data_IF_685130919144
#
_entry.id   IF_685130919144
#
_cell.length_a   1.000
_cell.length_b   1.000
_cell.length_c   1.000
_cell.angle_alpha   90.00
_cell.angle_beta   90.00
_cell.angle_gamma   90.00
#
_symmetry.space_group_name_H-M   'P 1'
#
loop_
_entity.id
_entity.type
_entity.pdbx_description
1 polymer ?
#
# COMPACT_ATOMS: atom_id res chain seq x y z
N UNK A 1 -15.65 29.73 -15.55
CA UNK A 1 -15.64 28.55 -15.82
C UNK A 1 -15.35 27.52 -14.49
N UNK A 2 -16.47 26.33 -14.81
CA UNK A 2 -16.98 25.61 -13.42
C UNK A 2 -15.58 24.59 -13.61
N UNK A 3 -15.09 24.28 -12.49
CA UNK A 3 -13.95 22.93 -12.93
C UNK A 3 -14.86 22.06 -12.23
N UNK A 4 -14.49 20.77 -13.13
CA UNK A 4 -15.32 19.56 -12.17
C UNK A 4 -14.32 18.80 -11.39
N UNK A 5 -15.03 19.31 -9.86
CA UNK A 5 -14.34 18.27 -8.94
C UNK A 5 -14.16 16.85 -9.12
N UNK A 6 -12.74 16.16 -9.23
CA UNK A 6 -13.02 14.75 -9.33
C UNK A 6 -13.03 14.44 -8.06
N UNK A 7 -14.00 13.89 -7.70
CA UNK A 7 -14.60 13.09 -6.23
C UNK A 7 -13.25 11.44 -6.36
N UNK A 8 -12.16 11.80 -5.67
CA UNK A 8 -11.14 10.41 -5.48
C UNK A 8 -11.81 9.64 -4.96
N UNK A 9 -12.62 8.94 -4.88
CA UNK A 9 -13.11 7.92 -3.64
C UNK A 9 -12.17 7.05 -3.14
N UNK A 10 -11.56 7.20 -2.11
CA UNK A 10 -10.73 6.37 -1.43
C UNK A 10 -11.25 4.95 -0.74
N UNK A 11 -11.25 4.08 -1.54
CA UNK A 11 -11.39 2.44 -0.65
C UNK A 11 -10.50 2.31 0.28
N UNK A 12 -11.61 2.26 1.70
CA UNK A 12 -10.83 2.13 2.86
C UNK A 12 -11.40 0.18 2.58
N UNK A 13 -9.69 -0.39 2.83
CA UNK A 13 -10.68 -1.86 3.14
C UNK A 13 -10.92 -2.20 4.68
N UNK A 14 -12.04 -2.40 5.50
CA UNK A 14 -12.55 -2.80 6.41
C UNK A 14 -13.36 -4.29 5.93
N UNK A 15 -11.94 -4.90 6.82
CA UNK A 15 -12.11 -6.40 7.91
C UNK A 15 -13.14 -6.21 8.41
N UNK A 16 -14.49 -6.84 7.60
CA UNK A 16 -15.64 -7.66 8.87
C UNK A 16 -15.47 -8.54 9.04
N UNK A 17 -14.80 -9.27 10.51
CA UNK A 17 -15.08 -10.77 10.45
C UNK A 17 -16.92 -11.19 10.98
N UNK A 18 -17.15 -11.76 9.85
CA UNK A 18 -18.19 -12.32 10.61
C UNK A 18 -18.12 -13.55 11.13
N UNK A 19 -18.22 -13.54 12.32
CA UNK A 19 -18.56 -14.38 13.71
C UNK A 19 -19.87 -15.54 13.16
N UNK A 20 -19.77 -16.67 13.10
CA UNK A 20 -20.38 -17.56 12.81
C UNK A 20 -20.75 -18.67 13.77
N UNK A 21 -21.67 -18.00 14.61
CA UNK A 21 -21.94 -18.30 15.78
C UNK A 21 -23.79 -19.68 15.81
N UNK A 22 -22.98 -20.97 15.91
CA UNK A 22 -23.71 -21.90 15.68
C UNK A 22 -24.73 -22.50 16.73
N UNK A 23 -25.53 -23.16 16.47
CA UNK A 23 -27.09 -22.86 17.03
C UNK A 23 -26.98 -24.14 18.62
N UNK A 24 -27.47 -23.49 19.62
CA UNK A 24 -28.23 -25.05 20.57
C UNK A 24 -29.21 -23.96 21.13
N UNK A 25 -30.37 -25.12 21.61
CA UNK A 25 -31.77 -25.08 21.98
C UNK A 25 -31.73 -24.81 23.40
N UNK A 26 -32.61 -23.78 23.83
CA UNK A 26 -34.19 -24.26 24.80
C UNK A 26 -34.59 -23.35 25.27
N UNK A 27 -36.04 -22.47 24.70
CA UNK A 27 -37.38 -22.99 25.55
C UNK A 27 -37.41 -21.44 26.17
N UNK A 28 -38.79 -21.04 26.31
CA UNK A 28 -39.44 -20.66 26.81
C UNK A 28 -39.43 -19.08 27.74
N UNK A 29 -41.17 -18.47 26.70
CA UNK A 29 -41.87 -17.87 27.66
C UNK A 29 -41.61 -16.38 28.32
N UNK A 30 -42.65 -15.46 28.09
CA UNK A 30 -44.03 -15.51 27.79
C UNK A 30 -44.14 -13.28 27.80
N UNK A 31 -44.91 -13.49 26.98
CA UNK A 31 -45.97 -12.10 27.01
C UNK A 31 -45.60 -10.55 27.41
N UNK A 32 -46.00 -9.78 26.79
CA UNK A 32 -46.95 -9.29 26.48
C UNK A 32 -46.88 -7.67 25.53
N UNK A 33 -47.65 -7.66 24.47
CA UNK A 33 -48.68 -6.66 23.73
C UNK A 33 -48.45 -5.40 24.68
N UNK A 34 -48.29 -4.23 24.06
CA UNK A 34 -49.67 -3.99 22.87
C UNK A 34 -49.32 -2.64 22.05
N UNK A 35 -50.17 -2.57 20.38
CA UNK A 35 -50.84 -1.82 20.16
C UNK A 35 -50.40 -0.23 19.97
N UNK A 36 -50.33 0.32 18.63
CA UNK A 36 -50.98 0.62 17.70
C UNK A 36 -51.26 2.16 16.98
N UNK A 37 -50.53 2.09 15.58
CA UNK A 37 -51.46 2.81 14.73
C UNK A 37 -50.97 3.19 13.87
N UNK A 38 -51.26 2.92 12.33
CA UNK A 38 -50.63 3.30 11.15
C UNK A 38 -50.89 4.67 10.94
N UNK A 39 -50.61 5.26 9.99
CA UNK A 39 -50.81 5.99 9.49
C UNK A 39 -50.01 5.97 7.69
N UNK A 40 -50.89 5.60 6.44
CA UNK A 40 -49.98 5.83 4.55
C UNK A 40 -50.20 7.42 4.50
N UNK A 41 -49.34 7.39 3.74
CA UNK A 41 -49.00 8.70 2.90
C UNK A 41 -48.68 7.91 1.43
N UNK A 42 -49.03 7.60 0.20
CA UNK A 42 -48.57 7.23 -1.11
C UNK A 42 -47.77 8.53 -1.59
N UNK A 43 -46.73 8.59 -2.29
CA UNK A 43 -46.02 9.53 -3.58
C UNK A 43 -45.26 8.23 -3.97
N UNK A 44 -45.62 8.30 -5.42
CA UNK A 44 -44.49 7.51 -6.39
C UNK A 44 -43.70 8.64 -7.09
N UNK A 45 -42.65 8.37 -7.34
CA UNK A 45 -42.03 9.56 -8.08
C UNK A 45 -40.63 8.09 -8.35
N UNK A 46 -41.39 8.12 -9.73
CA UNK A 46 -40.36 7.32 -11.06
C UNK A 46 -39.02 8.38 -11.01
N UNK A 47 -38.08 7.78 -11.01
CA UNK A 47 -37.14 8.42 -11.95
C UNK A 47 -35.72 6.83 -12.39
N UNK A 48 -35.97 6.32 -13.33
CA UNK A 48 -34.93 5.76 -13.83
C UNK A 48 -33.72 6.26 -14.50
N UNK A 49 -32.83 5.83 -13.54
CA UNK A 49 -31.37 6.02 -13.82
C UNK A 49 -30.65 5.19 -14.41
N UNK A 50 -30.99 5.27 -15.86
CA UNK A 50 -30.18 4.71 -16.95
C UNK A 50 -28.59 4.59 -16.66
N UNK A 51 -28.48 3.81 -15.93
CA UNK A 51 -26.36 3.68 -16.18
C UNK A 51 -26.46 3.87 -17.35
N UNK A 52 -25.92 4.51 -18.17
CA UNK A 52 -25.20 4.91 -19.65
C UNK A 52 -24.09 3.78 -19.33
N UNK A 53 -24.26 2.61 -19.91
CA UNK A 53 -23.52 1.87 -20.16
C UNK A 53 -22.81 2.45 -21.93
N UNK A 54 -21.82 3.44 -21.55
CA UNK A 54 -21.34 3.95 -22.67
C UNK A 54 -19.35 2.94 -22.63
N UNK A 55 -20.20 1.64 -23.22
CA UNK A 55 -19.12 0.78 -23.36
C UNK A 55 -19.01 1.19 -24.99
N UNK A 56 -17.34 1.88 -25.19
CA UNK A 56 -17.16 1.28 -26.69
C UNK A 56 -17.18 0.13 -27.29
N UNK A 57 -17.40 -0.30 -28.44
CA UNK A 57 -18.16 -1.34 -29.21
C UNK A 57 -16.52 -2.05 -29.48
N UNK A 58 -16.68 -3.20 -28.47
CA UNK A 58 -15.79 -4.08 -28.47
C UNK A 58 -15.08 -4.41 -29.60
N UNK A 59 -13.91 -4.04 -29.87
CA UNK A 59 -13.07 -4.62 -31.18
C UNK A 59 -12.63 -6.02 -31.24
N UNK A 60 -13.84 -6.32 -31.68
CA UNK A 60 -13.70 -8.16 -32.21
C UNK A 60 -12.69 -8.32 -33.23
N UNK A 61 -11.40 -8.64 -32.40
CA UNK A 61 -9.93 -9.01 -32.99
C UNK A 61 -8.74 -9.40 -32.38
N UNK A 62 -7.81 -9.83 -33.16
CA UNK A 62 -6.49 -10.04 -32.09
C UNK A 62 -5.86 -9.14 -31.62
N UNK A 63 -5.71 -7.91 -31.97
CA UNK A 63 -5.66 -6.98 -31.18
C UNK A 63 -5.93 -5.67 -30.15
N UNK A 64 -6.76 -6.52 -29.27
CA UNK A 64 -7.16 -6.52 -27.84
C UNK A 64 -6.37 -6.68 -26.65
N UNK A 65 -5.95 -5.91 -26.01
CA UNK A 65 -5.02 -6.35 -24.87
C UNK A 65 -6.03 -6.14 -24.06
N UNK A 66 -6.11 -7.10 -23.10
CA UNK A 66 -7.05 -7.06 -21.83
C UNK A 66 -6.04 -6.55 -20.31
N UNK A 67 -6.13 -5.75 -19.94
CA UNK A 67 -5.82 -5.40 -18.60
C UNK A 67 -6.65 -5.52 -17.60
N UNK A 68 -6.13 -6.16 -16.64
CA UNK A 68 -6.89 -5.94 -14.93
C UNK A 68 -6.12 -5.53 -14.26
N UNK A 69 -7.10 -4.50 -13.29
CA UNK A 69 -6.41 -3.84 -12.45
C UNK A 69 -7.39 -3.95 -11.04
N UNK A 70 -6.85 -3.00 -9.76
CA UNK A 70 -7.80 -3.09 -9.13
C UNK A 70 -7.87 -1.46 -8.36
N UNK A 71 -6.95 -0.84 -9.01
CA UNK A 71 -7.17 0.86 -9.22
C UNK A 71 -7.23 1.32 -10.83
N UNK A 72 -7.73 2.93 -11.15
CA UNK A 72 -7.39 2.88 -12.42
C UNK A 72 -6.35 3.53 -12.50
N UNK A 73 -5.08 3.61 -11.43
CA UNK A 73 -3.73 4.02 -11.67
C UNK A 73 -3.10 3.53 -13.09
N UNK A 74 -2.61 2.09 -12.75
CA UNK A 74 -2.26 1.09 -14.24
C UNK A 74 -2.90 1.43 -16.03
N UNK A 75 -4.24 1.22 -15.77
CA UNK A 75 -5.14 1.57 -16.96
C UNK A 75 -5.28 3.13 -17.08
N UNK A 76 -4.62 4.50 -16.65
CA UNK A 76 -4.24 5.33 -16.67
C UNK A 76 -3.26 5.73 -17.25
N UNK A 77 -1.94 4.90 -16.73
CA UNK A 77 -0.42 5.17 -17.44
C UNK A 77 -0.48 4.21 -18.89
N UNK A 78 -1.47 3.39 -18.56
CA UNK A 78 -1.35 2.99 -20.25
C UNK A 78 -2.18 3.41 -21.30
N UNK A 79 -3.22 4.14 -20.95
CA UNK A 79 -3.58 5.56 -21.67
C UNK A 79 -2.66 6.48 -22.01
N UNK A 80 -1.48 7.07 -21.13
CA UNK A 80 -0.57 7.56 -21.54
C UNK A 80 0.11 6.90 -22.59
N UNK A 81 0.69 5.98 -22.61
CA UNK A 81 1.55 4.92 -23.29
C UNK A 81 0.52 5.18 -24.71
N UNK A 82 -0.72 4.63 -24.88
CA UNK A 82 -1.56 4.60 -26.10
C UNK A 82 -1.17 6.09 -26.62
N UNK A 83 -1.04 7.48 -25.76
CA UNK A 83 -1.47 8.42 -26.19
C UNK A 83 -0.24 9.08 -26.97
N UNK A 84 1.40 8.92 -26.36
CA UNK A 84 2.35 8.32 -26.95
C UNK A 84 3.15 7.55 -28.12
N UNK A 85 1.91 6.81 -28.17
CA UNK A 85 2.15 5.89 -29.19
C UNK A 85 1.08 5.48 -30.04
N UNK A 86 0.52 6.27 -31.44
CA UNK A 86 -0.44 6.49 -31.84
C UNK A 86 -0.47 5.25 -32.80
N UNK A 87 0.64 4.73 -33.40
CA UNK A 87 0.66 3.54 -34.03
C UNK A 87 0.96 2.27 -33.23
N UNK A 88 0.81 2.59 -32.28
CA UNK A 88 0.89 0.88 -31.65
C UNK A 88 0.31 -0.23 -31.74
N UNK A 89 -1.07 0.15 -32.76
CA UNK A 89 -1.90 -0.81 -33.45
C UNK A 89 -2.35 -1.97 -32.97
N UNK A 90 -3.10 -1.92 -31.07
CA UNK A 90 -3.41 -2.39 -30.27
C UNK A 90 -4.16 -1.60 -29.95
N UNK A 91 -5.46 -2.15 -29.32
CA UNK A 91 -6.58 -0.82 -28.35
C UNK A 91 -6.38 -2.08 -27.07
N UNK A 92 -7.06 -1.29 -25.85
CA UNK A 92 -6.76 -1.78 -24.38
C UNK A 92 -7.81 -2.09 -23.74
N UNK A 93 -8.66 -3.36 -23.50
CA UNK A 93 -9.91 -3.47 -22.46
C UNK A 93 -9.54 -3.94 -20.88
N UNK A 94 -10.03 -2.45 -20.27
CA UNK A 94 -9.82 -2.73 -18.71
C UNK A 94 -10.39 -2.78 -18.05
N UNK A 95 -10.35 -3.86 -17.13
CA UNK A 95 -11.21 -4.21 -16.45
C UNK A 95 -10.86 -4.09 -14.99
N UNK A 96 -11.27 -3.29 -14.35
CA UNK A 96 -11.11 -2.32 -12.68
C UNK A 96 -12.05 -3.58 -11.58
N UNK A 97 -11.52 -4.20 -10.90
CA UNK A 97 -12.00 -4.81 -9.51
C UNK A 97 -11.22 -4.47 -8.30
N UNK A 98 -12.08 -3.51 -7.70
CA UNK A 98 -11.55 -3.12 -6.21
C UNK A 98 -11.13 -4.40 -5.45
N UNK A 99 -9.93 -3.93 -3.82
CA UNK A 99 -9.74 -5.23 -3.34
C UNK A 99 -10.55 -5.22 -2.72
N UNK A 100 -11.23 -4.08 -2.27
CA UNK A 100 -12.62 -4.41 -1.34
C UNK A 100 -13.49 -5.45 -1.17
N UNK A 101 -13.06 -6.25 0.12
CA UNK A 101 -13.68 -7.38 0.40
C UNK A 101 -13.22 -8.62 -0.28
N UNK A 102 -11.93 -8.19 -0.68
CA UNK A 102 -11.20 -9.30 -1.50
C UNK A 102 -11.50 -10.06 -2.52
N UNK A 103 -12.27 -9.09 -3.38
CA UNK A 103 -13.24 -9.21 -4.70
C UNK A 103 -12.02 -9.51 -5.99
N UNK A 104 -10.96 -9.04 -5.58
CA UNK A 104 -9.87 -8.77 -6.86
C UNK A 104 -9.36 -9.97 -7.00
N UNK A 105 -9.10 -10.71 -5.94
CA UNK A 105 -7.71 -11.83 -5.89
C UNK A 105 -8.59 -12.97 -6.52
N UNK A 106 -9.76 -13.55 -6.10
CA UNK A 106 -10.46 -14.78 -6.89
C UNK A 106 -10.85 -14.60 -7.65
N UNK A 107 -11.36 -13.63 -8.33
CA UNK A 107 -11.88 -12.74 -9.82
C UNK A 107 -10.70 -13.17 -10.67
N UNK A 108 -9.26 -12.75 -10.55
CA UNK A 108 -8.19 -12.27 -11.28
C UNK A 108 -7.94 -14.22 -11.59
N UNK A 109 -7.99 -14.98 -10.00
CA UNK A 109 -7.82 -16.50 -10.22
C UNK A 109 -8.23 -17.34 -11.19
N UNK A 110 -9.58 -16.41 -10.81
CA UNK A 110 -10.17 -17.59 -11.54
C UNK A 110 -10.50 -17.33 -13.25
N UNK A 111 -9.84 -16.11 -13.53
CA UNK A 111 -9.87 -15.43 -15.65
C UNK A 111 -8.39 -16.47 -15.72
N UNK A 112 -7.57 -16.26 -14.40
CA UNK A 112 -6.10 -16.94 -15.41
C UNK A 112 -6.44 -18.43 -15.45
N UNK A 113 -7.31 -19.16 -14.49
CA UNK A 113 -7.25 -20.36 -14.67
C UNK A 113 -8.50 -21.02 -15.69
N UNK A 114 -8.85 -19.91 -15.94
CA UNK A 114 -10.89 -20.25 -17.15
C UNK A 114 -9.05 -19.99 -18.76
N UNK A 115 -8.72 -19.32 -18.58
CA UNK A 115 -7.98 -18.96 -19.79
C UNK A 115 -9.14 -18.27 -20.80
N UNK A 116 -8.27 -18.25 -22.24
CA UNK A 116 -9.04 -17.98 -23.21
C UNK A 116 -8.90 -16.24 -23.68
N UNK A 117 -9.97 -15.43 -24.99
CA UNK A 117 -9.45 -14.71 -24.96
C UNK A 117 -9.80 -14.09 -24.15
N UNK A 118 -10.76 -13.90 -23.09
CA UNK A 118 -11.41 -12.96 -21.59
C UNK A 118 -10.53 -13.18 -20.55
N UNK A 119 -9.16 -13.78 -20.93
CA UNK A 119 -8.22 -13.66 -19.75
C UNK A 119 -7.42 -12.28 -20.04
N UNK A 120 -6.92 -11.96 -18.72
CA UNK A 120 -6.02 -10.67 -18.74
C UNK A 120 -4.93 -11.49 -19.42
N UNK A 121 -4.29 -9.71 -20.29
CA UNK A 121 -2.96 -10.28 -21.20
C UNK A 121 -1.75 -9.46 -19.87
N UNK A 122 -2.27 -8.78 -19.27
CA UNK A 122 -1.61 -7.47 -18.38
C UNK A 122 -2.47 -7.65 -16.71
N UNK A 123 -2.01 -7.86 -16.32
CA UNK A 123 -2.25 -7.65 -14.75
C UNK A 123 -1.95 -7.00 -13.55
N UNK A 124 -2.53 -6.24 -12.78
CA UNK A 124 -1.64 -5.68 -11.61
C UNK A 124 -1.54 -6.46 -10.45
N UNK A 125 -0.77 -6.00 -9.90
CA UNK A 125 -0.72 -6.54 -8.03
C UNK A 125 -0.32 -6.06 -7.39
N UNK A 126 -0.77 -5.62 -5.83
CA UNK A 126 -0.12 -4.52 -5.05
C UNK A 126 0.63 -6.12 -4.01
N UNK A 127 1.37 -5.28 -3.08
CA UNK A 127 2.49 -5.43 -2.00
C UNK A 127 1.93 -6.73 -1.50
N UNK A 128 1.10 -6.73 -1.19
CA UNK A 128 0.20 -7.61 -0.26
C UNK A 128 0.11 -8.99 -0.59
N UNK A 129 -0.33 -8.67 -1.98
CA UNK A 129 -0.85 -9.97 -2.94
C UNK A 129 0.06 -10.46 -3.38
N UNK A 130 0.81 -9.46 -4.02
CA UNK A 130 1.79 -9.74 -5.26
C UNK A 130 2.82 -11.38 -5.17
N UNK A 131 3.30 -11.90 -4.33
CA UNK A 131 3.66 -12.88 -3.75
C UNK A 131 2.77 -13.66 -4.45
N UNK A 132 1.79 -13.99 -4.22
CA UNK A 132 1.26 -15.05 -4.74
C UNK A 132 1.14 -15.51 -6.16
N UNK A 133 1.25 -14.27 -6.98
CA UNK A 133 1.63 -14.33 -8.62
C UNK A 133 2.83 -14.37 -9.09
N UNK A 134 3.86 -14.00 -8.11
CA UNK A 134 5.09 -13.90 -8.64
C UNK A 134 5.85 -15.11 -8.28
N UNK A 135 5.68 -15.65 -6.85
CA UNK A 135 6.62 -16.65 -5.88
C UNK A 135 5.61 -18.28 -5.97
N UNK A 136 4.28 -17.24 -5.50
CA UNK A 136 3.56 -18.30 -5.27
C UNK A 136 2.88 -19.31 -5.42
N UNK A 137 1.15 -19.60 -5.51
CA UNK A 137 0.47 -21.05 -5.91
C UNK A 137 -0.26 -20.33 -7.39
N UNK A 138 -0.18 -19.50 -7.57
CA UNK A 138 -0.74 -18.77 -9.38
C UNK A 138 0.69 -17.56 -9.66
N UNK A 139 1.95 -18.31 -8.97
CA UNK A 139 3.44 -18.22 -9.66
C UNK A 139 3.37 -18.58 -11.57
N UNK A 140 2.99 -19.55 -11.67
CA UNK A 140 2.79 -20.59 -12.86
C UNK A 140 2.03 -19.88 -13.75
N UNK A 141 1.02 -18.57 -13.86
CA UNK A 141 0.52 -17.84 -14.67
C UNK A 141 1.34 -16.81 -15.00
N UNK A 142 2.26 -16.55 -14.44
CA UNK A 142 2.80 -15.39 -14.76
C UNK A 142 3.83 -15.52 -15.85
N UNK A 143 4.09 -14.84 -16.74
CA UNK A 143 4.73 -15.16 -18.09
C UNK A 143 6.47 -14.34 -17.62
N UNK A 144 7.57 -14.75 -17.93
CA UNK A 144 8.96 -14.27 -17.76
C UNK A 144 8.76 -12.96 -18.79
N UNK A 145 9.54 -12.17 -17.96
CA UNK A 145 9.77 -10.57 -19.05
C UNK A 145 10.75 -11.24 -20.02
N UNK A 146 11.54 -11.56 -20.42
CA UNK A 146 12.11 -12.41 -21.41
C UNK A 146 10.97 -13.28 -22.52
N UNK A 147 10.20 -13.93 -22.03
CA UNK A 147 9.14 -14.60 -22.68
C UNK A 147 8.52 -13.09 -23.32
N UNK A 148 8.53 -11.92 -23.15
CA UNK A 148 7.77 -10.59 -23.62
C UNK A 148 8.85 -9.91 -24.58
N UNK A 149 10.14 -10.34 -24.63
CA UNK A 149 10.77 -9.51 -25.64
C UNK A 149 11.61 -8.81 -25.08
N UNK A 150 11.34 -8.52 -23.71
CA UNK A 150 12.56 -7.73 -22.81
C UNK A 150 13.93 -8.26 -22.32
N UNK A 151 14.56 -7.74 -22.52
CA UNK A 151 16.22 -8.01 -22.25
C UNK A 151 16.74 -7.70 -20.95
N UNK A 152 15.81 -8.36 -19.29
CA UNK A 152 16.20 -8.33 -18.25
C UNK A 152 17.09 -8.25 -18.08
N UNK A 153 18.29 -8.45 -18.44
CA UNK A 153 19.61 -8.45 -18.05
C UNK A 153 20.32 -7.60 -18.03
N UNK A 154 20.16 -6.78 -18.97
CA UNK A 154 20.25 -4.76 -19.59
C UNK A 154 19.49 -3.83 -19.16
N UNK A 155 18.25 -4.08 -19.08
CA UNK A 155 17.38 -3.23 -18.53
C UNK A 155 17.18 -2.87 -17.11
N UNK A 156 16.81 -3.87 -16.21
CA UNK A 156 17.13 -3.28 -14.71
C UNK A 156 18.59 -3.26 -14.35
N UNK A 157 19.68 -3.44 -15.11
CA UNK A 157 20.84 -3.27 -14.48
C UNK A 157 21.17 -1.68 -15.15
N UNK A 158 20.36 -1.07 -16.31
CA UNK A 158 20.65 0.30 -16.88
C UNK A 158 19.66 0.78 -16.23
N UNK A 159 18.62 0.79 -15.67
CA UNK A 159 17.51 1.44 -15.39
C UNK A 159 17.98 1.38 -13.65
N UNK A 160 18.91 0.46 -13.02
CA UNK A 160 19.38 0.32 -11.33
C UNK A 160 17.98 0.21 -10.75
N UNK A 161 17.48 -0.79 -11.50
CA UNK A 161 15.70 -0.86 -10.21
C UNK A 161 16.11 -1.68 -9.18
N UNK A 162 15.91 -0.98 -8.19
CA UNK A 162 15.60 -0.95 -6.46
C UNK A 162 15.50 -2.53 -6.05
N UNK A 163 15.81 -3.13 -6.17
CA UNK A 163 16.56 -4.43 -5.49
C UNK A 163 15.52 -5.51 -5.03
N UNK A 164 14.84 -4.83 -4.24
CA UNK A 164 13.57 -4.92 -3.39
C UNK A 164 12.61 -5.14 -4.15
N UNK A 165 12.25 -4.98 -5.49
CA UNK A 165 11.46 -5.09 -6.32
C UNK A 165 11.79 -6.24 -7.41
N UNK A 166 12.78 -6.28 -7.39
CA UNK A 166 13.15 -7.78 -8.18
C UNK A 166 13.21 -8.79 -7.76
N UNK A 167 13.50 -8.89 -6.38
CA UNK A 167 13.43 -9.82 -4.76
C UNK A 167 12.18 -10.33 -5.18
N UNK A 168 11.21 -9.49 -4.80
CA UNK A 168 9.68 -9.72 -4.96
C UNK A 168 9.17 -10.36 -6.20
N UNK A 169 9.59 -9.85 -7.29
CA UNK A 169 9.15 -10.04 -8.85
C UNK A 169 10.02 -11.24 -9.45
N UNK A 170 11.21 -11.66 -8.71
CA UNK A 170 11.83 -13.07 -9.17
C UNK A 170 11.10 -14.63 -9.16
N UNK A 171 10.82 -15.40 -9.78
CA UNK A 171 10.03 -16.35 -9.41
C UNK A 171 11.12 -17.27 -8.96
N UNK A 172 11.12 -17.85 -7.83
CA UNK A 172 11.96 -18.77 -7.22
C UNK A 172 12.38 -20.29 -7.77
N UNK A 173 11.32 -21.04 -8.50
CA UNK A 173 11.26 -22.12 -9.36
C UNK A 173 12.17 -21.74 -10.34
N UNK A 174 12.32 -20.55 -11.16
CA UNK A 174 12.94 -20.90 -12.15
C UNK A 174 14.14 -19.45 -12.45
N UNK A 175 14.74 -19.19 -11.62
CA UNK A 175 14.73 -17.62 -11.20
C UNK A 175 14.37 -16.34 -12.26
N UNK A 176 13.48 -16.29 -13.00
CA UNK A 176 13.04 -15.70 -14.09
C UNK A 176 12.42 -14.43 -13.23
N UNK A 177 11.92 -13.39 -14.02
CA UNK A 177 11.83 -12.17 -13.51
C UNK A 177 9.77 -12.14 -14.05
N UNK A 178 9.27 -12.59 -13.22
CA UNK A 178 7.82 -12.19 -13.84
C UNK A 178 6.76 -11.22 -13.20
N UNK A 179 7.60 -10.05 -12.44
CA UNK A 179 6.95 -8.87 -12.24
C UNK A 179 7.98 -7.85 -11.46
N UNK A 180 7.63 -6.31 -11.70
CA UNK A 180 8.34 -5.54 -11.23
C UNK A 180 7.66 -4.32 -11.30
N UNK A 181 7.62 -3.85 -10.05
CA UNK A 181 6.93 -2.64 -9.71
C UNK A 181 7.44 -1.39 -10.11
N UNK A 182 7.10 -0.38 -10.36
CA UNK A 182 7.48 1.32 -10.96
C UNK A 182 7.61 1.62 -10.00
N UNK A 183 7.23 1.42 -8.77
CA UNK A 183 7.46 2.29 -7.80
C UNK A 183 8.57 1.91 -6.68
N UNK A 184 8.93 2.72 -5.79
CA UNK A 184 9.98 2.25 -4.92
C UNK A 184 9.30 3.17 -3.70
N UNK A 185 9.18 1.84 -2.39
CA UNK A 185 8.45 2.33 -1.54
C UNK A 185 8.80 2.28 -0.37
N UNK A 186 10.47 2.67 -0.26
CA UNK A 186 11.11 2.34 1.01
C UNK A 186 10.47 3.43 2.11
N UNK A 187 10.61 3.22 3.44
CA UNK A 187 10.07 4.55 3.96
C UNK A 187 10.11 5.47 4.69
N UNK A 188 10.21 6.03 5.08
CA UNK A 188 10.89 7.55 5.96
C UNK A 188 9.68 8.16 7.35
N UNK A 189 10.66 8.44 7.98
CA UNK A 189 9.28 9.23 8.96
C UNK A 189 9.30 10.97 8.42
N UNK A 190 7.73 11.17 7.85
CA UNK A 190 7.16 12.18 7.78
C UNK A 190 6.54 12.93 8.77
N UNK A 191 7.27 14.22 9.35
CA UNK A 191 6.79 15.27 10.30
C UNK A 191 6.17 17.00 10.48
N UNK A 192 5.69 16.86 11.30
CA UNK A 192 5.36 18.32 11.33
C UNK A 192 6.11 19.05 12.36
N UNK A 193 6.80 19.86 11.57
CA UNK A 193 8.31 20.66 11.36
C UNK A 193 7.75 21.99 12.64
N UNK A 194 6.69 22.85 12.27
CA UNK A 194 5.99 23.74 13.29
C UNK A 194 5.87 22.64 15.10
N UNK A 195 5.27 21.19 15.24
CA UNK A 195 5.52 20.62 16.27
C UNK A 195 6.98 20.22 16.61
N UNK A 196 7.96 19.93 15.64
CA UNK A 196 9.03 19.45 15.73
C UNK A 196 10.23 21.23 16.50
N UNK A 197 9.65 22.10 15.98
CA UNK A 197 10.11 23.18 16.56
C UNK A 197 9.38 23.75 18.12
N UNK A 198 8.95 23.51 18.55
CA UNK A 198 7.99 24.06 19.38
C UNK A 198 8.37 22.82 20.79
N UNK A 199 9.21 21.32 20.36
CA UNK A 199 9.65 20.63 20.86
C UNK A 199 10.75 20.44 21.79
N UNK A 200 11.48 20.56 20.29
CA UNK A 200 13.15 19.83 20.01
C UNK A 200 13.74 21.50 19.29
N UNK A 201 13.24 22.46 19.54
CA UNK A 201 13.73 23.63 18.91
C UNK A 201 14.50 23.72 17.35
N UNK A 202 14.06 22.47 17.06
CA UNK A 202 14.72 22.41 15.31
C UNK A 202 13.75 22.17 14.27
N UNK A 203 13.44 22.12 13.33
CA UNK A 203 12.87 21.41 12.33
C UNK A 203 13.57 20.78 11.39
N UNK A 204 14.55 20.69 11.21
CA UNK A 204 16.46 20.23 10.34
C UNK A 204 15.64 18.68 10.45
N UNK A 205 15.59 18.01 9.04
CA UNK A 205 15.42 16.96 8.97
C UNK A 205 16.61 15.87 9.71
N UNK A 206 18.22 16.43 9.09
CA UNK A 206 19.07 15.65 9.64
C UNK A 206 19.04 15.76 11.22
N UNK A 207 18.73 16.22 11.65
CA UNK A 207 18.59 16.71 13.50
C UNK A 207 17.39 16.08 13.93
N UNK A 208 16.11 16.07 13.63
CA UNK A 208 14.94 15.45 13.54
C UNK A 208 15.39 13.81 13.87
N UNK A 209 15.82 13.86 12.66
CA UNK A 209 16.54 12.09 12.36
C UNK A 209 17.10 11.63 13.70
N UNK A 210 18.30 12.22 13.86
CA UNK A 210 19.30 11.60 14.93
C UNK A 210 18.70 11.66 16.31
N UNK A 211 17.76 12.43 16.50
CA UNK A 211 16.36 12.95 17.88
C UNK A 211 15.66 11.73 18.04
N UNK A 212 15.42 10.97 17.10
CA UNK A 212 14.38 9.77 16.34
C UNK A 212 15.35 8.85 16.54
N UNK A 213 16.54 8.17 16.20
CA UNK A 213 17.45 7.66 16.01
C UNK A 213 17.46 6.59 15.08
N UNK A 214 17.41 7.94 13.99
CA UNK A 214 17.67 6.98 12.36
C UNK A 214 18.58 6.03 12.51
N UNK A 215 18.51 5.09 12.00
CA UNK A 215 19.42 4.23 11.48
C UNK A 215 19.81 2.93 12.23
N UNK A 216 19.76 3.84 13.34
CA UNK A 216 19.89 3.05 14.85
C UNK A 216 19.71 1.40 15.27
N UNK A 217 18.69 0.60 14.32
CA UNK A 217 17.73 -0.23 14.73
C UNK A 217 17.01 -0.65 15.84
N UNK A 218 16.95 0.79 16.73
CA UNK A 218 16.40 0.39 17.85
C UNK A 218 15.45 1.86 17.91
N UNK A 219 13.93 1.57 18.83
CA UNK A 219 13.05 2.54 19.19
C UNK A 219 13.33 3.28 20.57
N UNK A 220 14.85 3.47 21.41
CA UNK A 220 14.51 3.95 22.60
C UNK A 220 15.00 5.76 21.96
N UNK A 221 15.58 6.17 21.42
CA UNK A 221 15.58 7.21 20.76
C UNK A 221 14.11 7.80 20.56
N UNK A 222 13.21 7.25 19.76
CA UNK A 222 12.09 7.10 19.17
C UNK A 222 11.19 7.29 20.52
N UNK A 223 11.40 6.53 21.47
CA UNK A 223 10.12 6.62 22.12
C UNK A 223 10.67 8.09 23.96
N UNK A 224 11.86 8.15 23.91
CA UNK A 224 12.02 9.21 24.52
C UNK A 224 11.92 10.44 23.37
N UNK A 225 12.03 11.04 22.64
CA UNK A 225 10.76 11.92 21.81
C UNK A 225 9.86 12.03 22.21
N UNK A 226 9.24 10.75 21.87
CA UNK A 226 7.77 10.73 22.52
C UNK A 226 7.11 10.76 23.93
N UNK A 227 7.99 10.67 24.96
CA UNK A 227 7.81 11.19 26.45
C UNK A 227 7.88 13.32 26.39
N UNK A 228 9.14 13.42 24.95
CA UNK A 228 8.85 15.09 25.36
C UNK A 228 8.18 15.48 24.48
N UNK A 229 7.55 14.69 23.64
CA UNK A 229 6.72 15.37 22.57
C UNK A 229 5.23 15.33 23.72
N UNK A 230 4.39 14.58 23.92
CA UNK A 230 3.81 14.21 25.13
C UNK A 230 3.79 14.99 26.25
N UNK A 231 4.99 15.66 27.03
CA UNK A 231 4.91 16.62 27.37
C UNK A 231 4.79 18.20 27.62
N UNK A 232 4.29 18.35 25.84
CA UNK A 232 4.06 19.29 25.01
C UNK A 232 2.83 19.50 24.79
N UNK A 233 1.91 18.02 25.28
CA UNK A 233 0.26 17.78 24.76
C UNK A 233 0.25 17.29 23.50
N UNK A 234 1.31 16.62 22.79
CA UNK A 234 1.36 16.02 21.43
C UNK A 234 1.42 14.59 21.17
N UNK A 235 1.14 14.30 20.72
CA UNK A 235 1.04 12.36 20.30
C UNK A 235 2.33 12.34 19.25
N UNK A 236 3.38 11.13 19.61
CA UNK A 236 4.13 10.71 18.53
C UNK A 236 3.76 10.57 16.91
N UNK A 237 2.91 9.61 17.21
CA UNK A 237 2.25 8.76 15.83
C UNK A 237 0.67 8.86 16.35
N UNK A 238 -0.60 8.55 15.04
CA UNK A 238 -1.37 8.65 15.24
C UNK A 238 -2.32 7.22 15.87
N UNK A 239 -1.43 6.07 15.43
CA UNK A 239 -1.83 4.64 16.28
C UNK A 239 -0.60 3.59 15.93
N UNK A 240 -0.68 2.67 16.59
CA UNK A 240 0.22 2.08 16.54
C UNK A 240 0.58 1.04 14.87
N UNK A 241 -0.72 1.11 14.12
CA UNK A 241 -0.62 0.59 12.66
C UNK A 241 0.83 1.62 12.02
N UNK A 242 0.85 2.85 12.74
CA UNK A 242 1.80 3.51 11.64
C UNK A 242 3.21 2.69 12.06
N UNK A 243 3.57 2.56 13.43
CA UNK A 243 4.51 2.16 14.11
C UNK A 243 4.93 0.55 13.29
N UNK A 244 3.54 -0.06 12.85
CA UNK A 244 3.69 -1.60 12.53
C UNK A 244 4.28 -1.45 10.98
N UNK A 245 3.70 -0.59 10.26
CA UNK A 245 4.73 -0.39 8.68
C UNK A 245 5.93 -0.28 8.71
N UNK A 246 6.67 0.33 10.11
CA UNK A 246 8.11 -0.24 9.98
C UNK A 246 8.79 -1.38 10.11
N UNK A 247 8.14 -2.03 11.36
CA UNK A 247 8.57 -3.59 12.06
C UNK A 247 8.17 -4.38 10.96
N UNK A 248 7.28 -4.44 10.22
CA UNK A 248 5.93 -5.44 9.42
C UNK A 248 7.16 -5.68 8.28
N UNK A 249 8.24 -5.29 7.94
CA UNK A 249 8.93 -5.87 6.58
C UNK A 249 10.53 -4.72 6.83
N UNK A 250 10.64 -4.62 8.47
CA UNK A 250 12.63 -4.61 8.85
C UNK A 250 13.03 -5.76 9.56
N UNK A 251 12.52 -6.80 9.31
CA UNK A 251 12.45 -7.75 10.29
C UNK A 251 13.29 -8.73 9.28
N UNK A 252 14.02 -9.65 10.10
CA UNK A 252 15.06 -9.87 9.50
C UNK A 252 15.00 -11.44 9.13
N UNK A 253 14.15 -11.90 9.24
CA UNK A 253 13.42 -13.41 8.75
C UNK A 253 12.02 -13.08 8.21
N UNK A 254 11.51 -14.07 7.42
CA UNK A 254 10.38 -13.77 6.88
C UNK A 254 9.47 -14.90 8.04
N UNK A 255 8.33 -14.41 7.92
CA UNK A 255 6.80 -15.53 8.93
C UNK A 255 7.02 -16.50 8.33
N UNK A 256 7.89 -17.17 7.27
CA UNK A 256 7.91 -18.44 7.01
C UNK A 256 9.34 -18.79 6.58
N UNK A 257 9.80 -20.00 7.18
CA UNK A 257 11.45 -20.55 6.76
C UNK A 257 11.25 -22.09 7.08
N UNK A 258 11.49 -22.48 5.41
CA UNK A 258 11.28 -23.88 5.98
C UNK A 258 9.94 -24.49 5.59
N UNK A 259 8.79 -23.39 5.61
CA UNK A 259 7.79 -24.40 5.99
C UNK A 259 7.41 -24.36 7.46
N UNK A 260 7.94 -23.25 8.00
CA UNK A 260 7.62 -23.43 9.15
C UNK A 260 7.44 -22.02 10.04
N UNK A 261 6.46 -21.28 10.58
CA UNK A 261 6.10 -20.52 11.42
C UNK A 261 7.67 -19.89 12.27
N UNK A 262 7.99 -18.63 11.92
CA UNK A 262 8.86 -17.99 12.60
C UNK A 262 8.56 -16.69 13.29
N UNK A 263 8.91 -16.07 14.41
CA UNK A 263 8.29 -14.98 14.88
C UNK A 263 9.40 -14.15 14.96
N UNK A 264 10.04 -13.25 14.41
CA UNK A 264 11.14 -12.48 14.27
C UNK A 264 10.85 -11.69 15.53
N UNK A 265 12.61 -11.48 15.91
CA UNK A 265 12.17 -10.72 17.51
C UNK A 265 11.79 -9.29 17.28
N UNK A 266 12.35 -8.26 16.02
CA UNK A 266 11.45 -7.63 16.01
C UNK A 266 10.35 -7.59 15.61
N UNK A 267 9.64 -8.60 15.21
CA UNK A 267 8.37 -8.58 15.15
C UNK A 267 7.35 -8.95 16.45
N UNK A 268 8.14 -9.81 17.13
CA UNK A 268 7.90 -10.06 18.46
C UNK A 268 7.99 -8.73 19.56
N UNK A 269 8.93 -8.10 19.62
CA UNK A 269 9.06 -6.75 20.23
C UNK A 269 7.98 -5.98 20.07
N UNK A 270 7.35 -5.73 18.68
CA UNK A 270 6.28 -5.25 18.25
C UNK A 270 4.61 -5.31 19.47
N UNK A 271 4.65 -6.58 20.58
CA UNK A 271 3.92 -6.31 21.09
C UNK A 271 3.70 -5.66 22.12
N UNK A 272 5.48 -5.04 22.74
CA UNK A 272 5.50 -4.51 23.75
C UNK A 272 5.84 -2.97 23.51
N UNK A 273 6.31 -2.61 22.38
CA UNK A 273 6.46 -1.35 21.33
C UNK A 273 4.85 -0.48 21.66
N UNK A 274 3.98 -1.69 20.95
CA UNK A 274 2.33 -1.00 20.73
C UNK A 274 1.45 -1.28 22.17
N UNK A 275 2.26 -2.02 23.15
CA UNK A 275 1.39 -2.02 24.77
C UNK A 275 2.10 -0.29 25.68
N UNK A 276 3.66 0.33 24.82
CA UNK A 276 4.16 1.19 25.89
C UNK A 276 3.74 2.43 24.66
N UNK A 277 3.37 2.34 23.02
CA UNK A 277 2.66 3.59 23.19
C UNK A 277 1.34 3.87 23.68
N UNK A 278 0.30 2.92 23.95
CA UNK A 278 -0.83 2.86 24.43
C UNK A 278 -0.60 3.34 26.34
N UNK A 279 -0.23 2.65 26.69
CA UNK A 279 0.13 2.42 28.35
C UNK A 279 0.43 4.13 28.46
N UNK A 280 1.50 4.61 28.04
CA UNK A 280 2.50 6.21 28.42
C UNK A 280 1.51 7.04 27.48
N UNK A 281 0.16 6.67 26.50
CA UNK A 281 -0.38 7.77 25.66
C UNK A 281 0.62 8.45 25.05
N UNK A 282 0.98 7.98 24.19
CA UNK A 282 1.75 8.35 22.96
C UNK A 282 1.77 8.54 21.44
N UNK A 283 0.33 7.90 21.40
CA UNK A 283 -0.27 7.83 20.30
C UNK A 283 -1.80 8.22 20.79
N UNK A 284 -3.02 8.98 19.53
CA UNK A 284 -4.26 8.45 19.81
C UNK A 284 -5.17 7.39 19.72
N UNK A 285 -4.63 6.80 19.70
CA UNK A 285 -5.38 4.99 19.08
C UNK A 285 -6.11 4.61 18.37
N UNK A 286 -5.70 5.59 17.26
CA UNK A 286 -6.46 5.41 16.06
C UNK A 286 -6.37 4.07 15.04
N UNK A 287 -7.07 4.16 14.14
CA UNK A 287 -6.09 2.64 13.30
C UNK A 287 -6.34 3.47 11.82
N UNK A 288 -5.64 2.95 11.08
CA UNK A 288 -5.43 3.66 9.62
C UNK A 288 -6.58 3.13 9.14
N UNK A 289 -6.75 4.31 8.08
CA UNK A 289 -7.99 4.22 6.91
C UNK A 289 -8.90 4.31 7.42
N UNK A 290 -9.24 5.21 8.51
CA UNK A 290 -10.40 5.60 9.41
C UNK A 290 -10.32 7.18 10.00
N UNK A 291 -11.23 7.98 10.05
CA UNK A 291 -11.60 9.27 9.90
C UNK A 291 -10.88 9.94 11.00
N UNK A 292 -10.70 9.34 12.12
CA UNK A 292 -10.30 9.99 13.12
C UNK A 292 -8.29 9.59 12.59
N UNK A 293 -7.52 8.75 11.90
CA UNK A 293 -6.42 8.63 11.41
C UNK A 293 -6.47 10.14 10.34
N UNK A 294 -6.92 10.41 9.56
CA UNK A 294 -6.93 10.98 8.69
C UNK A 294 -7.71 12.83 9.34
N UNK A 295 -7.84 12.84 10.57
CA UNK A 295 -8.18 13.28 11.69
C UNK A 295 -6.98 14.09 11.70
N UNK A 296 -5.65 13.24 12.28
CA UNK A 296 -4.91 13.85 12.45
C UNK A 296 -3.87 14.37 11.82
N UNK A 297 -3.90 14.81 10.53
CA UNK A 297 -2.95 14.83 9.85
C UNK A 297 -3.59 16.19 9.04
N UNK A 298 -5.02 16.67 9.65
CA UNK A 298 -5.19 18.13 9.90
C UNK A 298 -4.23 19.17 10.60
N UNK A 299 -4.17 20.62 10.76
CA UNK A 299 -3.62 21.36 11.14
C UNK A 299 -3.38 21.33 12.51
N UNK A 300 -4.99 21.17 13.32
CA UNK A 300 -4.91 20.80 14.56
C UNK A 300 -4.72 19.31 15.28
N UNK A 301 -4.13 18.52 14.50
CA UNK A 301 -4.50 17.23 14.42
C UNK A 301 -3.66 16.65 15.80
N UNK A 302 -2.59 17.03 15.79
CA UNK A 302 -1.50 17.24 17.30
C UNK A 302 -0.71 16.25 17.07
N UNK A 303 -0.45 15.63 16.41
CA UNK A 303 0.52 14.02 15.92
C UNK A 303 2.16 14.93 15.08
N UNK A 304 2.59 14.07 15.54
CA UNK A 304 3.92 14.83 15.04
C UNK A 304 4.45 13.81 13.82
N UNK A 305 3.99 13.14 13.65
CA UNK A 305 4.36 11.84 11.90
C UNK A 305 3.75 10.98 12.11
N UNK A 306 4.10 10.37 10.91
CA UNK A 306 3.43 8.76 10.12
C UNK A 306 4.92 8.21 9.39
N UNK A 307 4.93 7.02 9.83
CA UNK A 307 5.62 6.20 9.03
C UNK A 307 5.08 5.95 7.55
N UNK A 308 5.75 6.47 6.30
CA UNK A 308 5.66 5.83 5.23
C UNK A 308 5.79 6.44 4.12
N UNK A 309 6.43 5.79 2.79
CA UNK A 309 6.57 5.75 1.55
C UNK A 309 6.33 6.89 0.91
N UNK A 310 6.65 7.68 -0.34
CA UNK A 310 6.57 8.28 -1.31
C UNK A 310 5.45 9.32 -1.37
N UNK A 311 4.64 7.62 -1.81
CA UNK A 311 2.68 7.96 -2.19
C UNK A 311 2.19 8.28 -1.00
N UNK A 312 2.10 7.93 0.48
CA UNK A 312 1.65 8.11 1.51
C UNK A 312 1.28 9.84 1.47
N UNK A 313 2.34 10.79 1.01
CA UNK A 313 2.52 12.10 1.15
C UNK A 313 1.22 12.35 0.02
N UNK A 314 1.41 11.86 -1.09
CA UNK A 314 0.27 12.40 -2.46
C UNK A 314 -1.33 11.75 -2.12
N UNK A 315 -1.22 10.46 -1.58
CA UNK A 315 -2.35 9.98 -1.95
C UNK A 315 -3.07 10.42 -0.44
N UNK A 316 -2.54 10.40 0.96
CA UNK A 316 -3.06 10.08 1.40
C UNK A 316 -2.70 11.60 2.55
N UNK A 317 -1.57 11.60 2.97
CA UNK A 317 -1.29 13.33 3.77
C UNK A 317 -2.02 14.50 2.99
N UNK A 318 -1.55 14.51 1.88
CA UNK A 318 -1.97 16.11 1.38
C UNK A 318 -3.40 15.92 1.00
N UNK A 319 -4.07 15.26 0.50
CA UNK A 319 -5.52 14.97 0.15
C UNK A 319 -6.44 15.49 1.90
N UNK A 320 -5.60 14.56 2.84
CA UNK A 320 -6.21 14.77 4.35
C UNK A 320 -6.10 16.12 5.16
N UNK A 321 -4.85 16.93 4.61
CA UNK A 321 -4.28 18.15 5.56
C UNK A 321 -4.71 19.01 6.08
N UNK A 322 -6.23 19.13 5.44
CA UNK A 322 -7.26 20.42 5.60
C UNK A 322 -8.67 19.91 5.79
N UNK A 323 -9.42 20.79 6.00
CA UNK A 323 -10.74 20.59 6.26
C UNK A 323 -11.29 20.98 4.76
N UNK A 324 -12.85 20.72 4.07
CA UNK A 324 -12.94 20.33 3.48
C UNK A 324 -13.27 22.04 2.11
N UNK A 325 -13.47 23.42 3.84
CA UNK A 325 -13.32 24.46 2.63
C UNK A 325 -11.89 25.31 2.72
N UNK A 326 -10.60 24.13 3.03
CA UNK A 326 -9.23 24.74 2.87
C UNK A 326 -8.69 25.08 4.35
N UNK A 327 -9.43 25.47 5.33
CA UNK A 327 -8.72 25.45 6.87
C UNK A 327 -8.28 24.50 7.59
N UNK A 328 -7.80 25.10 8.54
CA UNK A 328 -7.39 23.67 9.58
C UNK A 328 -6.16 23.14 8.89
N UNK A 329 -5.61 23.83 7.80
CA UNK A 329 -4.48 23.27 6.92
C UNK A 329 -3.34 23.04 7.47
N UNK A 330 -2.34 21.97 7.44
CA UNK A 330 -1.19 21.55 7.77
C UNK A 330 0.08 21.73 6.77
N UNK A 331 -0.96 21.56 5.38
CA UNK A 331 0.60 21.96 4.51
C UNK A 331 1.29 22.83 4.17
N UNK A 332 2.75 22.49 3.96
CA UNK A 332 3.55 23.37 3.88
C UNK A 332 4.63 23.25 5.67
N UNK A 333 3.62 22.34 6.27
CA UNK A 333 4.29 21.79 7.65
C UNK A 333 5.23 20.88 7.88
N UNK A 334 5.50 20.28 6.98
CA UNK A 334 5.62 19.01 6.99
C UNK A 334 6.70 19.16 6.43
N UNK A 335 7.86 17.80 6.78
CA UNK A 335 9.08 17.19 6.29
C UNK A 335 9.37 15.86 6.39
N UNK A 336 10.42 15.06 5.99
CA UNK A 336 10.91 13.98 5.88
C UNK A 336 12.31 13.78 6.51
N UNK A 337 12.33 12.85 7.23
CA UNK A 337 14.06 12.10 7.48
C UNK A 337 14.24 10.86 7.58
N UNK A 338 14.92 10.25 8.05
CA UNK A 338 15.50 9.19 7.86
C UNK A 338 14.66 8.06 9.04
N UNK A 339 13.76 6.92 9.34
CA UNK A 339 13.77 6.14 10.56
C UNK A 339 14.31 5.55 11.39
N UNK A 340 14.10 5.29 12.72
CA UNK A 340 15.20 4.61 13.20
C UNK A 340 15.18 3.28 12.58
N UNK A 341 14.65 2.62 11.70
CA UNK A 341 14.57 0.94 11.24
C UNK A 341 14.17 1.30 9.60
N UNK A 342 14.97 0.56 8.85
CA UNK A 342 14.72 0.93 7.57
C UNK A 342 13.40 -0.54 7.24
N UNK A 343 12.28 0.34 6.21
CA UNK A 343 11.48 -1.03 5.95
C UNK A 343 11.07 -0.45 4.28
N UNK A 344 9.98 -1.07 3.85
CA UNK A 344 8.88 -0.46 2.62
C UNK A 344 7.65 -0.97 3.29
N UNK A 345 6.46 -0.11 2.63
CA UNK A 345 5.43 -0.30 2.38
C UNK A 345 4.51 -0.05 1.11
N UNK A 346 4.07 -1.18 0.83
CA UNK A 346 2.93 -1.11 -0.42
C UNK A 346 3.39 -1.02 -1.90
N UNK A 347 3.06 -0.40 -2.77
CA UNK A 347 3.43 -0.72 -4.12
C UNK A 347 2.98 -1.55 -5.06
N UNK A 348 2.77 -1.34 -6.00
CA UNK A 348 2.42 -2.08 -7.23
C UNK A 348 3.42 -2.64 -8.12
N UNK A 349 2.76 -3.63 -8.28
CA UNK A 349 4.01 -4.99 -9.43
C UNK A 349 3.00 -4.76 -10.81
N UNK A 350 3.60 -4.87 -12.13
CA UNK A 350 2.97 -5.31 -13.33
C UNK A 350 3.45 -6.99 -13.73
N UNK A 351 2.18 -7.15 -14.39
CA UNK A 351 2.97 -8.86 -14.35
C UNK A 351 2.11 -9.15 -15.69
N UNK A 352 1.97 -9.99 -16.54
CA UNK A 352 2.02 -10.80 -17.78
C UNK A 352 1.18 -11.86 -17.83
N UNK A 353 0.71 -12.40 -18.54
CA UNK A 353 -0.09 -14.12 -18.33
C UNK A 353 0.87 -14.49 -19.31
N UNK A 354 1.17 -15.63 -19.13
CA UNK A 354 2.11 -16.60 -19.99
C UNK A 354 1.58 -17.22 -21.40
N UNK A 355 0.12 -17.44 -21.61
CA UNK A 355 -0.68 -17.83 -22.20
C UNK A 355 -0.73 -16.37 -23.29
N UNK A 356 -0.37 -15.05 -23.04
CA UNK A 356 -0.78 -13.86 -23.76
C UNK A 356 -0.40 -14.75 -25.52
N UNK A 357 -1.27 -14.10 -26.51
CA UNK A 357 -0.90 -14.26 -28.20
C UNK A 357 -0.19 -13.25 -28.53
N UNK A 358 -0.06 -11.64 -27.32
CA UNK A 358 0.51 -10.71 -27.73
C UNK A 358 1.42 -10.46 -27.10
N UNK A 359 2.73 -11.42 -27.04
CA UNK A 359 3.64 -11.18 -25.92
C UNK A 359 4.51 -9.93 -26.03
N UNK A 360 4.63 -9.20 -27.08
CA UNK A 360 5.94 -8.46 -28.14
C UNK A 360 5.13 -7.32 -27.79
N UNK A 361 3.81 -6.91 -27.90
CA UNK A 361 2.91 -5.88 -27.23
C UNK A 361 2.73 -5.25 -26.06
N UNK A 362 2.55 -6.83 -25.33
CA UNK A 362 2.79 -6.53 -23.80
C UNK A 362 3.76 -6.15 -23.23
N UNK A 363 5.07 -6.68 -23.95
CA UNK A 363 6.21 -6.45 -23.29
C UNK A 363 6.44 -4.54 -23.63
N UNK A 364 5.91 -4.09 -24.41
CA UNK A 364 6.23 -2.71 -24.59
C UNK A 364 5.35 -2.03 -24.07
N UNK A 365 4.49 -2.14 -23.47
CA UNK A 365 3.68 -1.78 -22.44
C UNK A 365 4.61 -1.75 -21.11
N UNK A 366 4.46 -2.79 -20.65
CA UNK A 366 5.72 -3.74 -19.29
C UNK A 366 7.31 -2.26 -19.16
N UNK A 367 7.91 -2.63 -20.44
CA UNK A 367 8.94 -1.93 -20.57
C UNK A 367 9.02 -0.75 -20.38
N UNK A 368 7.59 -0.13 -20.64
CA UNK A 368 7.74 1.94 -20.79
C UNK A 368 7.26 1.82 -19.09
N UNK A 369 6.40 1.09 -18.45
CA UNK A 369 6.06 1.12 -17.11
C UNK A 369 7.45 1.04 -15.98
N UNK A 370 7.92 0.06 -16.20
CA UNK A 370 8.89 -0.66 -15.35
C UNK A 370 10.24 -0.54 -15.56
N UNK A 371 10.70 -0.02 -17.13
CA UNK A 371 11.85 -0.19 -17.15
C UNK A 371 12.65 1.18 -18.22
N UNK A 372 11.74 1.48 -19.01
CA UNK A 372 12.36 2.78 -19.88
C UNK A 372 12.68 3.73 -19.02
N UNK A 373 14.24 4.34 -19.16
CA UNK A 373 14.56 5.73 -18.23
C UNK A 373 14.43 6.41 -19.14
N UNK A 374 14.24 7.02 -20.12
CA UNK A 374 13.91 7.80 -21.08
C UNK A 374 12.84 8.84 -20.05
N UNK A 375 12.70 10.15 -20.97
CA UNK A 375 12.45 11.25 -20.31
C UNK A 375 11.20 11.29 -20.70
N UNK A 376 10.42 10.59 -21.57
CA UNK A 376 8.96 10.44 -22.19
C UNK A 376 8.74 9.20 -21.65
N UNK A 377 9.67 8.18 -20.73
CA UNK A 377 9.29 6.80 -19.82
C UNK A 377 8.21 7.30 -18.92
N UNK A 378 7.50 6.35 -18.59
CA UNK A 378 6.41 6.30 -17.33
C UNK A 378 7.16 7.17 -15.86
N UNK A 379 8.53 6.57 -15.73
CA UNK A 379 8.68 6.85 -13.91
C UNK A 379 9.70 8.22 -14.35
N UNK A 380 10.55 8.43 -15.58
CA UNK A 380 10.52 9.79 -15.25
C UNK A 380 9.42 11.04 -15.38
N UNK A 381 8.78 10.63 -15.82
CA UNK A 381 6.98 11.79 -15.67
C UNK A 381 6.48 11.58 -14.71
N UNK A 382 5.93 10.21 -13.92
CA UNK A 382 6.16 9.80 -12.33
C UNK A 382 6.85 10.66 -11.53
N UNK A 383 7.83 10.30 -11.62
CA UNK A 383 9.04 11.21 -10.44
C UNK A 383 8.97 12.49 -10.66
N UNK A 384 8.90 13.35 -11.58
CA UNK A 384 9.06 14.69 -12.04
C UNK A 384 7.61 15.38 -12.05
N UNK A 385 6.44 14.93 -11.91
CA UNK A 385 5.19 14.83 -12.10
C UNK A 385 4.40 15.35 -12.90
N UNK A 386 5.16 15.33 -14.37
CA UNK A 386 4.54 15.49 -15.83
C UNK A 386 4.06 14.18 -16.38
N UNK A 387 3.24 13.24 -16.08
CA UNK A 387 2.86 12.35 -16.37
C UNK A 387 1.51 13.24 -17.05
N UNK A 388 0.36 13.90 -16.21
CA UNK A 388 -0.64 14.29 -16.01
C UNK A 388 -0.71 15.63 -16.34
N UNK A 389 0.69 16.34 -16.86
CA UNK A 389 0.65 17.76 -16.90
C UNK A 389 1.63 18.49 -15.99
N UNK A 390 1.73 19.80 -16.20
CA UNK A 390 2.74 20.44 -15.18
C UNK A 390 1.57 20.15 -13.99
N UNK A 391 2.58 20.21 -12.86
CA UNK A 391 2.23 19.77 -11.65
C UNK A 391 1.33 19.03 -11.29
N UNK A 392 1.30 17.81 -11.79
CA UNK A 392 1.28 16.42 -11.35
C UNK A 392 1.48 16.10 -10.47
N UNK A 393 1.25 14.89 -9.23
CA UNK A 393 1.81 14.03 -8.85
C UNK A 393 3.02 13.72 -8.49
N UNK A 394 3.89 14.09 -7.94
CA UNK A 394 5.52 13.33 -7.67
C UNK A 394 5.93 11.82 -6.64
N UNK A 395 6.28 11.18 -7.16
CA UNK A 395 6.71 10.04 -6.40
C UNK A 395 8.04 9.30 -6.50
N UNK A 396 8.56 8.44 -5.90
CA UNK A 396 9.61 7.79 -5.62
C UNK A 396 9.38 6.93 -6.59
N UNK A 397 10.16 6.44 -7.64
CA UNK A 397 10.10 5.32 -8.76
C UNK A 397 11.39 4.17 -8.93
N UNK A 398 11.23 3.16 -8.98
CA UNK A 398 12.25 1.84 -8.78
C UNK A 398 13.69 2.29 -9.44
N UNK A 399 13.19 3.34 -10.18
CA UNK A 399 14.59 3.56 -11.20
C UNK A 399 15.53 4.52 -10.64
N UNK A 400 16.89 3.57 -9.90
CA UNK A 400 17.68 4.84 -9.18
C UNK A 400 18.29 5.45 -10.51
N UNK A 401 17.98 5.35 -11.91
CA UNK A 401 18.76 6.24 -13.23
C UNK A 401 18.03 7.29 -12.91
N UNK A 402 16.48 6.92 -12.99
CA UNK A 402 15.62 7.98 -13.58
C UNK A 402 15.53 8.78 -11.54
N UNK A 403 15.83 8.46 -10.59
CA UNK A 403 15.76 9.13 -9.20
C UNK A 403 16.79 9.96 -9.60
N UNK A 404 18.09 9.58 -9.98
CA UNK A 404 19.27 10.61 -9.94
C UNK A 404 19.50 11.69 -10.76
N UNK A 405 18.35 11.71 -11.72
CA UNK A 405 18.35 12.60 -12.62
C UNK A 405 16.70 13.58 -12.58
N UNK A 406 16.08 13.20 -11.20
CA UNK A 406 14.99 13.84 -11.13
C UNK A 406 14.38 14.86 -9.40
N UNK A 407 13.76 15.81 -9.62
CA UNK A 407 13.43 16.45 -8.63
C UNK A 407 12.43 16.54 -7.79
N UNK A 408 12.18 16.21 -6.31
CA UNK A 408 10.94 15.58 -5.73
C UNK A 408 10.76 17.09 -4.56
N UNK A 409 11.34 18.35 -5.11
CA UNK A 409 10.44 19.59 -4.50
C UNK A 409 9.13 19.55 -4.42
N UNK A 410 8.59 19.36 -3.02
CA UNK A 410 7.19 19.79 -3.29
C UNK A 410 6.75 20.66 -2.03
N UNK A 411 5.55 21.97 -2.04
CA UNK A 411 5.45 22.78 -1.07
C UNK A 411 4.28 22.34 -0.53
N UNK A 412 4.27 20.86 -0.34
CA UNK A 412 3.63 20.15 0.89
C UNK A 412 4.57 20.26 2.07
N UNK A 413 5.85 19.88 1.25
CA UNK A 413 7.04 19.79 2.64
C UNK A 413 7.74 21.05 2.65
N UNK A 414 7.11 22.41 2.86
CA UNK A 414 7.42 23.18 2.60
C UNK A 414 8.89 23.43 1.95
N UNK A 415 9.17 23.21 0.41
CA UNK A 415 9.67 23.32 -0.43
C UNK A 415 11.15 22.27 -0.24
N UNK A 416 10.92 20.96 0.58
CA UNK A 416 11.97 20.11 0.92
C UNK A 416 11.91 19.29 -0.25
N UNK A 417 12.93 19.10 -0.86
CA UNK A 417 13.20 17.35 -2.34
C UNK A 417 12.87 16.03 -1.60
N UNK A 418 11.75 15.58 -1.36
CA UNK A 418 11.75 14.32 -1.25
C UNK A 418 12.39 13.02 -1.24
N UNK A 419 13.34 13.55 -2.60
CA UNK A 419 14.47 12.33 -2.91
C UNK A 419 15.32 12.22 -1.79
N UNK A 420 15.56 13.27 -0.97
CA UNK A 420 16.58 13.51 -0.16
C UNK A 420 16.75 12.22 1.07
N UNK A 421 15.25 11.83 1.09
CA UNK A 421 15.22 11.24 2.03
C UNK A 421 15.18 9.96 1.67
N UNK A 422 13.54 9.67 0.73
CA UNK A 422 13.45 8.82 -0.14
C UNK A 422 14.24 7.45 -1.15
N UNK A 423 14.93 8.24 -1.36
CA UNK A 423 15.86 7.37 -2.18
C UNK A 423 17.18 6.46 -1.37
N UNK A 424 17.39 7.14 0.01
CA UNK A 424 18.59 6.82 0.61
C UNK A 424 17.46 5.01 1.34
N UNK A 425 16.45 5.72 1.25
CA UNK A 425 15.60 4.34 2.27
C UNK A 425 15.46 3.74 1.50
N UNK A 426 14.81 3.51 0.12
CA UNK A 426 15.20 2.09 -0.86
C UNK A 426 16.13 1.22 -0.75
N UNK A 427 17.02 1.68 -0.05
CA UNK A 427 18.15 0.47 -0.16
C UNK A 427 18.38 -0.29 0.81
N UNK A 428 17.91 0.00 1.98
CA UNK A 428 16.91 -0.73 2.97
C UNK A 428 15.67 -1.35 3.00
N UNK A 429 14.99 -1.32 1.89
CA UNK A 429 14.14 -2.66 1.69
C UNK A 429 14.57 -4.04 1.50
N UNK A 430 13.56 -4.76 2.07
CA UNK A 430 14.13 -6.45 1.99
C UNK A 430 13.28 -6.90 1.43
N UNK A 431 12.89 -7.14 0.26
CA UNK A 431 12.02 -8.02 -0.63
C UNK A 431 12.47 -9.89 -0.44
N UNK A 432 13.39 -10.60 -0.02
CA UNK A 432 13.66 -11.47 0.28
C UNK A 432 13.18 -12.89 1.05
N UNK A 433 12.41 -12.01 2.24
CA UNK A 433 11.57 -13.03 3.47
C UNK A 433 10.26 -12.86 3.43
N UNK A 434 10.00 -12.41 2.18
CA UNK A 434 8.26 -12.58 2.19
C UNK A 434 8.03 -13.76 1.18
N UNK A 435 6.54 -13.85 1.88
CA UNK A 435 5.66 -15.34 1.10
C UNK A 435 4.50 -14.82 0.99
N UNK A 436 3.31 -15.92 0.16
CA UNK A 436 2.00 -15.49 -0.18
C UNK A 436 1.26 -15.10 1.02
N UNK A 437 1.49 -15.88 1.96
CA UNK A 437 0.77 -15.90 3.23
C UNK A 437 1.04 -14.78 4.39
N UNK A 438 1.80 -14.08 3.95
CA UNK A 438 2.40 -13.00 5.20
C UNK A 438 1.43 -11.70 5.57
N UNK A 439 0.02 -11.44 4.36
CA UNK A 439 -0.96 -10.57 4.69
C UNK A 439 -1.67 -11.15 5.73
N UNK A 440 -1.42 -12.38 5.51
CA UNK A 440 -2.93 -13.14 5.99
C UNK A 440 -2.20 -13.74 7.66
N UNK A 441 -0.83 -13.80 7.89
CA UNK A 441 -0.34 -13.90 8.87
C UNK A 441 0.14 -12.27 9.94
N UNK A 442 0.00 -11.46 9.30
CA UNK A 442 0.07 -10.25 9.65
C UNK A 442 -1.20 -9.94 10.09
N UNK A 443 -2.18 -10.18 9.78
CA UNK A 443 -3.51 -9.96 10.23
C UNK A 443 -3.95 -10.68 11.80
N UNK A 444 -3.53 -12.06 11.69
CA UNK A 444 -3.05 -12.93 13.09
C UNK A 444 -2.63 -12.03 13.88
N UNK A 445 -1.26 -11.49 13.82
CA UNK A 445 -0.62 -10.90 14.64
C UNK A 445 -1.11 -9.90 15.20
N UNK A 446 -1.63 -8.66 14.11
CA UNK A 446 -2.08 -7.20 14.81
C UNK A 446 -3.44 -7.63 15.13
N UNK A 447 -4.72 -8.43 15.65
CA UNK A 447 -5.58 -9.20 16.02
C UNK A 447 -4.51 -9.57 17.54
N UNK A 448 -3.81 -10.54 17.56
CA UNK A 448 -3.02 -10.78 19.12
C UNK A 448 -2.57 -9.73 19.77
N UNK A 449 -1.37 -8.98 18.81
CA UNK A 449 -1.39 -7.37 19.23
C UNK A 449 -2.49 -6.50 20.17
N UNK A 450 -3.08 -6.50 19.71
CA UNK A 450 -4.62 -5.78 19.80
C UNK A 450 -4.85 -6.51 21.67
N UNK A 451 -5.31 -7.56 21.65
CA UNK A 451 -6.06 -8.56 22.58
C UNK A 451 -4.55 -8.28 23.71
N UNK A 452 -3.64 -7.95 23.60
CA UNK A 452 -2.52 -7.88 24.29
C UNK A 452 -2.32 -6.57 24.76
N UNK A 453 -2.66 -5.38 23.83
CA UNK A 453 -2.30 -3.63 24.30
C UNK A 453 -3.55 -3.22 24.87
N UNK A 454 -4.87 -4.12 24.35
CA UNK A 454 -6.13 -3.71 25.50
C UNK A 454 -6.21 -4.35 26.85
N UNK A 455 -5.17 -4.98 27.04
CA UNK A 455 -5.05 -5.98 28.52
C UNK A 455 -6.38 -7.16 28.51
N UNK A 456 -6.78 -7.42 27.92
CA UNK A 456 -7.67 -8.86 27.49
C UNK A 456 -7.06 -9.93 27.32
N UNK A 457 -5.86 -9.61 26.63
CA UNK A 457 -4.81 -11.22 26.73
C UNK A 457 -3.46 -10.73 27.71
N UNK A 458 -2.80 -11.77 28.23
CA UNK A 458 -1.38 -11.52 28.38
C UNK A 458 -0.43 -11.94 27.48
N UNK A 459 0.85 -11.61 27.29
CA UNK A 459 1.96 -11.84 26.03
C UNK A 459 1.49 -12.76 25.38
N UNK A 460 1.73 -13.75 26.65
CA UNK A 460 1.62 -15.50 26.26
C UNK A 460 0.68 -15.66 25.59
N UNK A 461 -0.48 -14.94 26.15
CA UNK A 461 -1.43 -15.80 25.45
C UNK A 461 -1.85 -15.29 24.18
N UNK A 462 -1.58 -13.92 23.91
CA UNK A 462 -1.62 -13.31 22.96
C UNK A 462 -0.67 -14.10 21.81
N UNK A 463 0.61 -14.67 21.93
CA UNK A 463 1.82 -15.48 21.17
C UNK A 463 1.16 -16.80 20.92
N UNK A 464 0.23 -17.44 22.03
CA UNK A 464 -0.64 -18.68 21.85
C UNK A 464 -1.63 -18.31 20.82
N UNK A 465 -2.54 -17.58 21.01
CA UNK A 465 -3.46 -17.37 20.07
C UNK A 465 -2.91 -16.94 18.76
N UNK A 466 -2.41 -16.34 18.54
CA UNK A 466 -2.17 -15.87 17.25
C UNK A 466 -1.14 -17.13 16.68
N UNK A 467 -0.35 -18.00 17.34
CA UNK A 467 0.09 -19.53 16.79
C UNK A 467 -0.98 -20.30 16.36
N UNK A 468 -2.27 -20.35 17.49
CA UNK A 468 -3.21 -20.93 16.51
C UNK A 468 -3.61 -20.83 15.65
N UNK A 469 -4.16 -19.92 15.54
CA UNK A 469 -4.72 -18.84 14.56
C UNK A 469 -3.82 -19.55 12.58
N UNK A 470 -2.77 -19.57 12.99
CA UNK A 470 -2.10 -19.97 12.00
C UNK A 470 -2.07 -21.00 11.72
N UNK A 471 -1.70 -21.71 12.78
CA UNK A 471 -2.10 -23.18 12.42
C UNK A 471 -3.33 -24.17 11.98
N UNK A 472 -4.45 -23.18 12.55
CA UNK A 472 -5.44 -23.77 12.30
C UNK A 472 -6.07 -23.11 10.57
N UNK A 473 -5.32 -21.90 9.97
CA UNK A 473 -5.80 -21.78 8.83
C UNK A 473 -5.25 -21.53 8.08
N UNK A 474 -3.45 -22.05 8.21
CA UNK A 474 -2.48 -21.86 6.83
C UNK A 474 -1.57 -23.61 7.05
N UNK A 475 -1.45 -23.98 5.78
CA UNK A 475 -0.30 -24.84 5.73
C UNK A 475 1.05 -25.08 6.14
N UNK A 476 1.12 -24.47 7.62
CA UNK A 476 2.23 -23.98 8.15
C UNK A 476 2.78 -25.12 9.63
N UNK A 477 3.85 -25.36 9.28
CA UNK A 477 4.23 -25.82 10.35
C UNK A 477 4.44 -24.99 11.87
N UNK A 478 3.76 -24.93 12.69
CA UNK A 478 3.89 -24.25 13.96
C UNK A 478 4.69 -25.22 15.45
N UNK A 479 5.37 -24.69 16.01
CA UNK A 479 6.18 -24.91 17.28
C UNK A 479 5.61 -24.00 18.28
#
# INVERSE_FOLDING_TARGET
>A
MKMKKVLAVVLASVMSLSVLAGCGDSAASTDAASTDTAATTDAAATDDAAATDDAAPAADGDNVINLWSFTDEIPGMVDKFLEANPDFGYTVNTTIIATTDGAYQPALDQALAAGGKDAPDIYAAEAAFVLKYAQGDASGYAAAYEDLGIDVASEVADAQIAQYTVDIGTRPADGKLVALGYQATGGVFIYRRSIAQDVFGTDDPEEIGKIIGAGTGSWDDFFAAAEQLKGKGYATISGDGDLWHAVENSSDKGWIEDGKLVIDPKREAFLDLSKQLKDNGYHHDTQDWQDAWFADMKGDGGVFGFFGPAWLINYTLAPNSADEDGSNSSAGDWACCAPPIGFFWGGTWVLANKDTTKAEAVGKIIDWITLNTADDGLQYMWANGTLNGEGGTKDCVASGTVMAKSNGELDFLGGQNMFDAFVPANTYANGKNLTQYDETINSYWRDAVRGYTSGDLSRDEAIELFKQNVADNLDVIVE
#
